data_IF_956956252416
#
_entry.id   IF_956956252416
#
_cell.length_a   1.000
_cell.length_b   1.000
_cell.length_c   1.000
_cell.angle_alpha   90.00
_cell.angle_beta   90.00
_cell.angle_gamma   90.00
#
_symmetry.space_group_name_H-M   'P 1'
#
loop_
_entity.id
_entity.type
_entity.pdbx_description
1 polymer ?
#
# COMPACT_ATOMS: atom_id res chain seq x y z
N UNK A 1 23.86 8.16 -18.10
CA UNK A 1 23.08 7.26 -18.38
C UNK A 1 23.06 6.03 -19.45
N UNK A 2 23.35 4.91 -19.21
CA UNK A 2 24.09 3.72 -19.94
C UNK A 2 23.22 3.82 -21.43
N UNK A 3 23.43 3.05 -22.58
CA UNK A 3 22.74 3.21 -23.24
C UNK A 3 21.76 1.81 -23.42
N UNK A 4 21.21 1.84 -24.51
CA UNK A 4 20.15 0.33 -24.58
C UNK A 4 20.47 -0.59 -24.11
N UNK A 5 21.61 -1.65 -24.37
CA UNK A 5 22.22 -2.83 -24.18
C UNK A 5 22.37 -2.82 -22.31
N UNK A 6 22.92 -1.49 -21.49
CA UNK A 6 23.31 -1.61 -20.50
C UNK A 6 21.66 -1.61 -19.07
N UNK A 7 21.04 -1.11 -20.22
CA UNK A 7 19.30 -0.54 -19.42
C UNK A 7 18.75 -2.07 -19.24
N UNK A 8 18.81 -2.71 -20.65
CA UNK A 8 18.23 -4.44 -20.72
C UNK A 8 19.12 -5.04 -19.41
N UNK A 9 20.28 -4.94 -19.70
CA UNK A 9 21.20 -5.89 -18.42
C UNK A 9 20.77 -5.51 -17.22
N UNK A 10 20.89 -4.37 -16.53
CA UNK A 10 20.16 -4.07 -15.25
C UNK A 10 18.78 -4.43 -14.84
N UNK A 11 17.77 -4.21 -16.61
CA UNK A 11 16.23 -4.73 -16.17
C UNK A 11 16.27 -6.62 -15.85
N UNK A 12 17.08 -7.45 -16.17
CA UNK A 12 17.29 -8.26 -16.10
C UNK A 12 17.86 -8.73 -14.94
N UNK A 13 19.02 -8.11 -14.65
CA UNK A 13 19.56 -8.32 -13.28
C UNK A 13 18.49 -8.16 -12.28
N UNK A 14 17.67 -7.20 -12.03
CA UNK A 14 16.93 -6.53 -11.13
C UNK A 14 15.58 -8.06 -11.08
N UNK A 15 15.26 -8.08 -11.95
CA UNK A 15 14.44 -9.31 -12.56
C UNK A 15 14.37 -10.64 -11.61
N UNK A 16 15.95 -11.33 -12.15
CA UNK A 16 16.18 -12.63 -11.43
C UNK A 16 16.17 -12.05 -9.60
N UNK A 17 16.77 -10.99 -9.23
CA UNK A 17 16.89 -10.61 -7.89
C UNK A 17 15.42 -11.17 -7.46
N UNK A 18 14.40 -10.39 -8.07
CA UNK A 18 13.03 -10.51 -7.74
C UNK A 18 12.30 -11.76 -7.56
N UNK A 19 12.84 -12.72 -8.99
CA UNK A 19 12.39 -14.45 -9.08
C UNK A 19 13.13 -15.17 -7.72
N UNK A 20 14.29 -14.54 -6.94
CA UNK A 20 15.13 -15.23 -6.65
C UNK A 20 14.71 -14.93 -5.07
N UNK A 21 13.62 -13.56 -4.54
CA UNK A 21 12.82 -13.41 -3.24
C UNK A 21 11.42 -14.04 -3.44
N UNK A 22 11.18 -14.30 -4.49
CA UNK A 22 9.76 -14.83 -4.66
C UNK A 22 10.26 -16.24 -4.47
N UNK A 23 11.16 -17.08 -4.86
CA UNK A 23 11.64 -18.28 -4.27
C UNK A 23 12.03 -18.92 -3.26
N UNK A 24 12.78 -17.75 -2.78
CA UNK A 24 12.57 -17.61 -1.36
C UNK A 24 11.34 -17.74 -0.48
N UNK A 25 10.48 -17.34 -1.05
CA UNK A 25 9.19 -16.94 0.12
C UNK A 25 8.86 -18.48 -0.35
N UNK A 26 8.35 -19.08 -1.78
CA UNK A 26 7.91 -19.79 -2.12
C UNK A 26 8.62 -21.64 -1.10
N UNK A 27 10.13 -21.38 -0.44
CA UNK A 27 10.30 -22.18 0.33
C UNK A 27 10.13 -22.35 1.39
N UNK A 28 9.37 -21.37 1.97
CA UNK A 28 8.50 -21.74 3.27
C UNK A 28 7.06 -22.04 3.08
N UNK A 29 6.61 -21.90 2.60
CA UNK A 29 5.31 -22.84 2.11
C UNK A 29 5.45 -24.18 1.24
N UNK A 30 4.41 -25.25 1.73
CA UNK A 30 3.82 -26.73 1.38
C UNK A 30 4.73 -26.79 -0.33
N UNK A 31 5.48 -27.97 -0.42
CA UNK A 31 5.68 -28.48 -2.19
C UNK A 31 4.33 -28.06 -2.70
N UNK A 32 3.06 -28.63 -2.34
CA UNK A 32 1.88 -28.90 -3.28
C UNK A 32 1.20 -27.32 -3.35
N UNK A 33 1.36 -26.64 -2.59
CA UNK A 33 1.29 -25.12 -3.05
C UNK A 33 2.05 -24.28 -3.80
N UNK A 34 3.35 -24.60 -4.01
CA UNK A 34 4.14 -23.66 -5.18
C UNK A 34 4.26 -23.51 -6.41
N UNK A 35 4.16 -23.84 -7.12
CA UNK A 35 3.47 -24.24 -8.29
C UNK A 35 2.06 -23.27 -8.99
N UNK A 36 1.35 -23.90 -7.88
CA UNK A 36 -0.22 -23.25 -8.17
C UNK A 36 -0.22 -21.68 -7.58
N UNK A 37 0.82 -21.03 -6.92
CA UNK A 37 0.88 -19.92 -6.03
C UNK A 37 1.93 -19.57 -7.70
N UNK A 38 2.68 -19.61 -7.70
CA UNK A 38 4.08 -18.78 -8.71
C UNK A 38 2.86 -18.93 -10.38
N UNK A 39 2.39 -19.77 -10.86
CA UNK A 39 1.13 -19.48 -11.72
C UNK A 39 0.28 -18.46 -11.42
N UNK A 40 -0.46 -18.17 -10.24
CA UNK A 40 -0.97 -17.55 -9.66
C UNK A 40 -0.42 -15.60 -10.34
N UNK A 41 0.96 -15.50 -10.32
CA UNK A 41 1.49 -14.32 -10.24
C UNK A 41 2.39 -14.09 -11.69
N UNK A 42 1.97 -14.82 -12.51
CA UNK A 42 2.70 -15.24 -13.90
C UNK A 42 1.10 -15.51 -14.52
N UNK A 43 0.89 -14.85 -15.52
CA UNK A 43 -0.79 -15.01 -15.90
C UNK A 43 -0.70 -14.73 -17.76
N UNK A 44 -1.54 -15.42 -18.49
CA UNK A 44 -1.17 -14.84 -19.87
C UNK A 44 0.36 -15.51 -21.01
N UNK A 45 0.18 -14.73 -21.95
CA UNK A 45 0.96 -14.94 -22.86
C UNK A 45 2.47 -14.62 -22.62
N UNK A 46 2.61 -14.06 -21.85
CA UNK A 46 3.69 -13.57 -21.14
C UNK A 46 4.47 -14.32 -20.20
N UNK A 47 4.21 -15.48 -19.37
CA UNK A 47 3.88 -16.04 -18.11
C UNK A 47 5.44 -17.47 -18.79
N UNK A 48 4.82 -17.69 -20.35
CA UNK A 48 6.28 -18.40 -20.35
C UNK A 48 7.07 -18.38 -20.51
N UNK A 49 7.46 -16.99 -20.81
CA UNK A 49 9.22 -16.13 -20.73
C UNK A 49 9.44 -16.47 -19.64
N UNK A 50 9.02 -15.85 -18.03
CA UNK A 50 9.32 -16.58 -17.21
C UNK A 50 9.44 -17.90 -17.11
N UNK A 51 9.04 -18.73 -17.47
CA UNK A 51 9.35 -19.88 -17.01
C UNK A 51 10.17 -20.51 -17.64
N UNK A 52 10.46 -19.88 -18.90
CA UNK A 52 12.13 -20.22 -20.01
C UNK A 52 13.15 -19.77 -18.95
N UNK A 53 12.86 -18.42 -18.37
CA UNK A 53 14.28 -18.05 -17.81
C UNK A 53 14.38 -18.53 -16.43
N UNK A 54 13.48 -18.73 -15.80
CA UNK A 54 13.98 -19.50 -14.06
C UNK A 54 13.81 -21.00 -14.73
N UNK A 55 15.17 -21.52 -14.51
CA UNK A 55 15.46 -22.90 -14.07
C UNK A 55 15.04 -23.29 -13.06
N UNK A 56 14.44 -24.79 -13.21
CA UNK A 56 13.85 -25.42 -12.04
C UNK A 56 14.85 -25.69 -11.21
N UNK A 57 14.46 -25.10 -9.89
CA UNK A 57 15.47 -24.95 -8.46
C UNK A 57 15.09 -26.29 -8.10
N UNK A 58 16.37 -27.41 -7.56
CA UNK A 58 15.77 -28.24 -6.86
C UNK A 58 15.11 -28.67 -5.68
N UNK A 59 15.56 -27.33 -4.79
CA UNK A 59 14.98 -26.84 -4.00
C UNK A 59 13.55 -26.90 -3.23
N UNK A 60 12.62 -26.69 -4.99
CA UNK A 60 11.54 -26.34 -4.71
C UNK A 60 10.33 -28.21 -4.66
N UNK A 61 10.83 -28.95 -5.14
CA UNK A 61 10.33 -30.48 -4.38
C UNK A 61 11.09 -30.89 -2.47
N UNK A 62 11.83 -29.92 -2.27
CA UNK A 62 12.01 -30.47 -0.87
C UNK A 62 10.79 -29.31 0.24
N UNK A 63 10.46 -30.64 1.15
CA UNK A 63 9.30 -30.44 1.84
C UNK A 63 9.39 -28.82 2.92
N UNK A 64 8.88 -28.32 3.11
CA UNK A 64 8.77 -27.01 4.28
C UNK A 64 8.70 -27.71 5.62
N UNK A 65 9.76 -27.47 6.57
CA UNK A 65 9.69 -27.49 8.00
C UNK A 65 8.53 -27.23 8.86
N UNK A 66 7.86 -26.00 8.16
CA UNK A 66 6.67 -25.02 8.87
C UNK A 66 5.15 -25.97 8.64
N UNK A 67 5.28 -26.45 9.48
CA UNK A 67 4.01 -27.41 9.79
C UNK A 67 2.83 -26.42 9.57
N UNK A 68 1.90 -26.77 8.97
CA UNK A 68 0.32 -26.00 8.24
C UNK A 68 -0.50 -26.86 9.14
N UNK A 69 -1.60 -25.98 9.40
CA UNK A 69 -2.70 -27.27 10.33
C UNK A 69 -4.06 -26.43 9.12
N UNK A 70 -3.94 -25.19 8.67
CA UNK A 70 -5.23 -24.71 7.56
C UNK A 70 -5.13 -25.11 5.85
N UNK A 71 -6.17 -25.05 5.42
CA UNK A 71 -6.28 -24.58 3.78
C UNK A 71 -5.59 -23.88 3.34
N UNK A 72 -5.35 -22.78 3.83
CA UNK A 72 -4.47 -21.17 3.21
C UNK A 72 -3.26 -21.02 3.72
N UNK A 73 -1.93 -22.21 3.59
CA UNK A 73 -1.13 -21.43 4.25
C UNK A 73 -0.07 -20.33 3.87
N UNK A 74 -0.39 -19.86 3.33
CA UNK A 74 0.29 -18.49 2.73
C UNK A 74 -0.47 -17.39 3.42
N UNK A 75 -1.92 -18.04 3.90
CA UNK A 75 -2.36 -16.91 5.20
C UNK A 75 -1.80 -17.46 6.86
N UNK A 76 -1.96 -18.45 6.89
CA UNK A 76 -1.26 -18.96 8.16
C UNK A 76 0.18 -18.56 8.18
N UNK A 77 1.23 -18.44 7.15
CA UNK A 77 2.15 -17.95 7.47
C UNK A 77 2.30 -16.31 7.79
N UNK A 78 1.81 -15.54 7.17
CA UNK A 78 1.64 -14.36 7.76
C UNK A 78 1.11 -13.60 9.15
N UNK A 79 -0.20 -14.93 9.24
CA UNK A 79 -0.71 -14.79 10.52
C UNK A 79 0.10 -15.41 11.94
N UNK A 80 1.02 -16.09 11.94
CA UNK A 80 2.31 -16.42 11.99
C UNK A 80 3.46 -15.63 12.50
N UNK A 81 3.93 -14.95 11.35
CA UNK A 81 5.04 -14.22 11.35
C UNK A 81 4.29 -12.77 11.80
N UNK A 82 2.74 -12.05 11.44
CA UNK A 82 2.25 -11.19 12.10
C UNK A 82 1.99 -11.42 14.33
N UNK A 83 1.36 -12.45 14.51
CA UNK A 83 1.48 -12.81 16.15
C UNK A 83 2.99 -12.64 16.51
N UNK A 84 4.34 -13.21 16.03
CA UNK A 84 5.74 -13.07 16.38
C UNK A 84 6.20 -11.70 16.62
N UNK A 85 5.49 -10.64 15.86
CA UNK A 85 6.14 -9.56 15.62
C UNK A 85 5.22 -8.55 16.19
N UNK A 86 3.60 -8.79 16.63
CA UNK A 86 2.99 -8.21 17.03
C UNK A 86 2.94 -8.15 18.38
N UNK A 87 4.43 -9.32 19.06
CA UNK A 87 4.44 -9.23 20.40
C UNK A 87 5.79 -7.94 20.89
N UNK A 88 6.27 -7.66 20.15
CA UNK A 88 7.45 -6.34 20.06
C UNK A 88 7.05 -5.58 19.37
N UNK A 89 6.24 -5.34 18.38
CA UNK A 89 5.86 -3.96 18.00
C UNK A 89 5.05 -3.31 18.89
N UNK A 90 5.23 -2.04 19.08
CA UNK A 90 4.48 -0.83 19.63
C UNK A 90 3.39 -0.53 19.04
N UNK A 91 3.42 -0.62 17.85
CA UNK A 91 1.85 -0.16 16.98
C UNK A 91 1.46 -1.60 16.22
N UNK A 92 0.40 -1.39 17.37
CA UNK A 92 -1.14 -2.11 17.14
C UNK A 92 -1.51 -1.83 15.53
N UNK A 93 -2.12 -2.03 14.57
CA UNK A 93 -2.81 -1.87 13.85
C UNK A 93 -4.05 -2.05 13.84
N UNK A 94 -5.15 -0.41 14.35
CA UNK A 94 -6.24 -0.34 14.16
C UNK A 94 -7.22 -0.19 13.38
N UNK A 95 -6.90 0.08 12.18
CA UNK A 95 -7.23 0.36 11.07
C UNK A 95 -7.59 -0.80 10.28
N UNK A 96 -6.71 -1.68 9.77
CA UNK A 96 -6.95 -2.96 9.31
C UNK A 96 -6.96 -4.19 9.60
N UNK A 97 -6.33 -4.21 11.02
CA UNK A 97 -6.30 -5.58 11.99
C UNK A 97 -6.93 -5.57 12.91
N UNK A 98 -7.68 -4.38 13.51
CA UNK A 98 -8.55 -3.99 14.56
C UNK A 98 -9.80 -3.49 14.37
N UNK A 99 -10.63 -4.41 13.53
CA UNK A 99 -12.27 -4.28 13.79
C UNK A 99 -13.28 -4.16 14.94
N UNK A 100 -12.57 -4.39 16.33
CA UNK A 100 -12.95 -4.79 17.50
C UNK A 100 -13.19 -3.57 18.30
N UNK A 101 -14.30 -2.86 18.86
CA UNK A 101 -13.98 -2.19 20.52
C UNK A 101 -12.99 -2.11 21.19
N UNK A 102 -11.84 -3.43 21.40
CA UNK A 102 -11.23 -4.24 21.86
C UNK A 102 -9.96 -3.19 21.85
N UNK A 103 -9.66 -3.61 20.52
CA UNK A 103 -8.52 -2.57 20.40
C UNK A 103 -7.97 -1.01 20.37
N UNK A 104 -9.58 -0.37 20.53
CA UNK A 104 -9.52 1.27 21.32
C UNK A 104 -9.98 1.61 22.07
N UNK A 105 -9.56 0.18 22.95
CA UNK A 105 -9.58 0.03 24.67
C UNK A 105 -8.43 1.43 24.90
N UNK A 106 -8.91 2.14 25.71
CA UNK A 106 -8.17 3.28 26.05
C UNK A 106 -8.12 5.13 25.47
N UNK A 107 -9.13 4.53 24.55
CA UNK A 107 -9.57 5.78 23.94
C UNK A 107 -10.78 6.30 24.13
N UNK A 108 -10.90 7.13 25.53
CA UNK A 108 -12.39 7.33 26.14
C UNK A 108 -12.24 8.84 25.44
N UNK A 109 -12.00 8.89 24.56
CA UNK A 109 -12.46 10.11 22.94
C UNK A 109 -13.07 9.40 21.55
N UNK A 110 -14.38 9.54 21.59
CA UNK A 110 -15.08 8.94 20.73
C UNK A 110 -15.01 9.69 19.36
N UNK A 111 -14.70 10.82 18.91
CA UNK A 111 -14.12 10.95 17.65
C UNK A 111 -12.66 10.81 17.40
N UNK A 112 -11.83 10.12 17.96
CA UNK A 112 -10.76 9.16 17.80
C UNK A 112 -11.49 7.76 16.96
N UNK A 113 -11.92 7.27 17.89
CA UNK A 113 -12.49 6.05 17.84
C UNK A 113 -13.38 5.84 16.37
N UNK A 114 -13.90 7.52 16.03
CA UNK A 114 -14.97 7.25 15.03
C UNK A 114 -13.56 7.24 13.72
N UNK A 115 -13.14 8.20 13.92
CA UNK A 115 -11.67 8.43 12.92
C UNK A 115 -11.36 7.00 12.34
N UNK A 116 -10.84 6.17 13.77
CA UNK A 116 -9.73 5.24 13.16
C UNK A 116 -11.00 3.94 12.60
N UNK A 117 -12.35 3.94 13.20
CA UNK A 117 -13.78 3.20 12.06
C UNK A 117 -13.84 3.32 11.01
N UNK A 118 -13.89 4.94 10.84
CA UNK A 118 -14.15 5.13 9.18
C UNK A 118 -12.65 5.00 8.17
N UNK A 119 -11.28 5.47 8.59
CA UNK A 119 -10.47 4.90 7.88
C UNK A 119 -10.21 3.23 8.12
N UNK A 120 -10.56 2.33 8.58
CA UNK A 120 -10.91 1.05 8.64
C UNK A 120 -11.54 0.68 7.65
N UNK A 121 -13.20 1.26 7.28
CA UNK A 121 -13.58 1.12 5.93
C UNK A 121 -13.13 1.64 4.46
N UNK A 122 -12.68 3.20 4.89
CA UNK A 122 -11.60 3.48 3.31
C UNK A 122 -10.96 2.52 3.30
N UNK A 123 -10.09 1.34 3.86
CA UNK A 123 -9.24 0.63 3.65
C UNK A 123 -9.82 -0.58 2.98
N UNK A 124 -11.19 -0.89 3.02
CA UNK A 124 -11.96 -2.36 2.29
C UNK A 124 -11.97 -1.55 0.81
N UNK A 125 -11.61 -0.54 0.43
CA UNK A 125 -12.43 0.01 -1.02
C UNK A 125 -11.33 -0.23 -2.23
N UNK A 126 -11.82 -1.43 -2.72
CA UNK A 126 -10.83 -1.62 -3.90
C UNK A 126 -11.10 -1.89 -5.15
N UNK A 127 -10.38 -2.19 -6.30
CA UNK A 127 -10.88 -2.44 -7.46
C UNK A 127 -10.49 -0.65 -8.11
N UNK A 128 -10.90 -0.80 -9.24
CA UNK A 128 -10.70 0.25 -10.44
C UNK A 128 -11.21 1.90 -9.78
N UNK A 129 -12.40 1.94 -8.82
CA UNK A 129 -12.45 3.22 -7.85
C UNK A 129 -10.81 3.76 -7.19
N UNK A 130 -9.86 2.89 -7.21
CA UNK A 130 -9.01 3.77 -6.56
C UNK A 130 -7.87 3.65 -7.65
N UNK A 131 -8.32 3.84 -9.08
CA UNK A 131 -7.70 4.58 -9.99
C UNK A 131 -7.27 6.36 -9.81
N UNK A 132 -7.91 6.71 -9.85
CA UNK A 132 -7.67 8.64 -9.56
C UNK A 132 -6.89 8.48 -8.30
N UNK A 133 -6.71 7.79 -7.41
CA UNK A 133 -5.98 7.74 -6.17
C UNK A 133 -4.47 7.60 -6.35
N UNK A 134 -3.36 8.18 -6.28
CA UNK A 134 -2.24 8.25 -6.63
C UNK A 134 -1.70 6.89 -5.13
N UNK A 135 -0.06 6.45 -5.81
CA UNK A 135 0.38 5.30 -5.27
C UNK A 135 0.71 5.85 -3.66
N UNK A 136 1.33 6.99 -3.19
CA UNK A 136 1.13 7.01 -1.85
C UNK A 136 0.03 8.65 -1.61
N UNK A 137 -0.68 8.97 -1.01
CA UNK A 137 -1.11 9.89 0.03
C UNK A 137 -1.38 10.35 1.48
N UNK A 138 -0.67 11.18 1.61
CA UNK A 138 -0.81 11.67 3.42
C UNK A 138 -2.14 12.52 3.27
N UNK A 139 -2.69 11.93 4.55
CA UNK A 139 -3.79 12.41 4.90
C UNK A 139 -3.59 12.98 6.99
N UNK A 140 -3.66 14.28 6.66
CA UNK A 140 -4.18 14.66 8.02
C UNK A 140 -5.33 15.19 8.40
N UNK A 141 -5.49 14.49 9.62
CA UNK A 141 -6.92 14.61 10.28
C UNK A 141 -6.81 15.91 11.52
N UNK A 142 -7.13 17.07 11.54
CA UNK A 142 -7.69 18.07 12.17
C UNK A 142 -8.22 17.62 13.38
N UNK A 143 -7.49 17.48 14.60
CA UNK A 143 -8.74 17.32 15.65
C UNK A 143 -8.50 19.00 16.68
N UNK A 144 -9.67 18.90 17.45
CA UNK A 144 -9.91 20.10 18.15
C UNK A 144 -8.11 20.45 19.19
N UNK A 145 -7.79 21.53 19.89
CA UNK A 145 -6.90 21.76 20.45
C UNK A 145 -5.34 21.09 19.45
N UNK A 146 -5.51 20.92 18.26
CA UNK A 146 -3.91 20.56 17.50
C UNK A 146 -3.75 19.33 17.88
N UNK A 147 -4.44 18.89 18.86
CA UNK A 147 -4.25 16.88 18.50
C UNK A 147 -4.05 16.24 17.13
N UNK A 148 -3.82 16.79 16.22
CA UNK A 148 -3.84 16.44 14.92
C UNK A 148 -3.09 14.99 14.69
N UNK A 149 -4.13 14.34 13.52
CA UNK A 149 -3.01 12.48 13.51
C UNK A 149 -2.95 12.91 12.35
N UNK A 150 -2.40 11.55 11.56
CA UNK A 150 -1.57 11.90 10.17
C UNK A 150 -1.62 10.20 9.81
N UNK A 151 -2.35 10.10 8.74
CA UNK A 151 -2.10 8.44 8.26
C UNK A 151 -1.53 8.73 6.25
N UNK A 152 -1.08 7.63 5.90
CA UNK A 152 -0.67 7.64 4.83
C UNK A 152 -1.74 6.66 4.19
N UNK A 153 -2.19 7.00 3.50
CA UNK A 153 -2.93 6.16 2.00
C UNK A 153 -1.87 5.75 0.51
N UNK A 154 -2.10 4.14 0.71
CA UNK A 154 -1.07 3.80 0.00
C UNK A 154 -2.22 2.71 -0.76
N UNK A 155 -2.26 2.88 -2.58
CA UNK A 155 -2.86 2.47 -3.22
C UNK A 155 -1.97 1.18 -3.70
N UNK A 156 -1.95 -0.39 -3.30
CA UNK A 156 -1.62 -1.41 -4.02
C UNK A 156 -1.90 -1.69 -5.28
N UNK A 157 -0.96 -1.78 -5.92
CA UNK A 157 -1.27 -1.49 -7.49
C UNK A 157 -1.46 -3.14 -7.94
N UNK A 158 -1.96 -4.16 -8.23
CA UNK A 158 -2.11 -5.15 -8.65
C UNK A 158 -1.62 -5.21 -10.55
N UNK A 159 -0.80 -5.96 -10.83
CA UNK A 159 -0.75 -6.63 -11.87
C UNK A 159 -0.48 -8.01 -12.19
N UNK A 160 -0.87 -8.25 -13.66
CA UNK A 160 -0.98 -9.65 -14.07
C UNK A 160 0.19 -10.21 -14.39
N UNK A 161 1.09 -9.54 -14.80
CA UNK A 161 3.23 -9.82 -14.81
C UNK A 161 3.64 -8.44 -14.25
N UNK A 162 4.91 -9.22 -13.62
CA UNK A 162 5.68 -8.33 -12.88
C UNK A 162 6.74 -8.12 -13.29
N UNK A 163 6.93 -8.37 -14.57
CA UNK A 163 8.21 -8.64 -15.50
C UNK A 163 8.47 -7.28 -15.99
N UNK A 164 9.31 -6.71 -14.97
CA UNK A 164 10.29 -5.41 -15.32
C UNK A 164 10.83 -5.62 -16.27
N UNK A 165 11.03 -6.12 -17.68
CA UNK A 165 11.48 -6.18 -18.65
C UNK A 165 10.61 -5.40 -19.80
N UNK A 166 9.32 -5.68 -19.80
CA UNK A 166 8.67 -5.76 -20.74
C UNK A 166 7.48 -4.78 -20.52
N UNK A 167 7.08 -4.68 -19.25
CA UNK A 167 6.05 -3.40 -18.90
C UNK A 167 6.58 -2.10 -18.53
N UNK A 168 6.05 -1.18 -19.66
CA UNK A 168 5.52 -0.44 -18.71
C UNK A 168 4.57 0.24 -17.88
N UNK A 169 4.52 0.74 -16.75
CA UNK A 169 3.97 0.76 -15.13
C UNK A 169 2.54 1.46 -15.70
N UNK A 170 2.51 2.08 -17.00
CA UNK A 170 1.36 2.46 -17.29
C UNK A 170 0.46 1.68 -18.17
N UNK A 171 0.88 0.28 -18.59
CA UNK A 171 0.13 -0.59 -19.39
C UNK A 171 -0.53 -1.49 -18.14
N UNK A 172 -1.36 -1.14 -17.57
CA UNK A 172 -2.72 -2.33 -16.62
C UNK A 172 -3.65 -2.59 -17.59
N UNK A 173 -3.71 -3.69 -17.39
CA UNK A 173 -5.04 -4.26 -18.03
C UNK A 173 -6.74 -3.65 -16.65
N UNK A 174 -7.42 -3.94 -17.00
CA UNK A 174 -8.94 -3.59 -16.66
C UNK A 174 -8.66 -4.68 -15.63
N UNK A 175 -8.54 -6.21 -15.69
CA UNK A 175 -8.25 -6.88 -14.67
C UNK A 175 -7.48 -6.39 -13.45
N UNK A 176 -6.12 -5.76 -13.93
CA UNK A 176 -5.28 -5.59 -13.07
C UNK A 176 -5.92 -4.71 -11.84
N UNK A 177 -6.85 -3.76 -12.52
CA UNK A 177 -7.04 -2.25 -11.90
C UNK A 177 -8.02 -2.59 -11.23
N UNK A 178 -9.34 -3.94 -10.99
CA UNK A 178 -9.83 -4.65 -10.54
C UNK A 178 -9.47 -5.41 -9.47
N UNK A 179 -8.32 -5.28 -9.53
CA UNK A 179 -7.02 -6.27 -7.94
C UNK A 179 -6.69 -5.12 -7.25
N UNK A 180 -6.64 -3.85 -7.46
CA UNK A 180 -6.13 -2.66 -6.53
C UNK A 180 -6.35 -2.80 -5.32
N UNK A 181 -5.97 -2.45 -4.48
CA UNK A 181 -6.34 -2.67 -3.07
C UNK A 181 -5.68 -1.47 -2.22
N UNK A 182 -6.52 -0.73 -0.94
CA UNK A 182 -5.66 0.48 -0.33
C UNK A 182 -5.93 -0.12 0.74
N UNK A 183 -4.34 0.34 1.49
CA UNK A 183 -4.03 0.10 2.70
C UNK A 183 -3.60 1.61 3.41
N UNK A 184 -4.40 2.01 4.40
CA UNK A 184 -4.63 3.28 5.26
C UNK A 184 -3.72 2.31 6.38
N UNK A 185 -2.23 3.31 6.83
CA UNK A 185 -1.47 3.43 8.10
C UNK A 185 -1.17 4.44 8.84
N UNK A 186 -0.92 4.31 10.11
CA UNK A 186 -0.87 5.71 10.63
C UNK A 186 0.18 6.23 11.05
N UNK A 187 0.38 7.34 10.78
CA UNK A 187 1.42 7.85 10.63
C UNK A 187 2.01 8.16 9.13
N UNK A 188 3.44 8.43 8.64
CA UNK A 188 3.75 9.12 7.35
C UNK A 188 5.02 8.01 6.80
N UNK A 189 4.76 7.25 6.25
CA UNK A 189 5.14 5.96 5.23
C UNK A 189 5.63 6.45 4.05
N UNK A 190 6.75 6.34 3.67
CA UNK A 190 7.21 6.34 2.33
C UNK A 190 7.99 8.81 2.28
N UNK A 191 8.67 8.23 1.03
CA UNK A 191 9.73 9.20 1.01
C UNK A 191 9.06 10.62 0.31
N UNK A 192 8.10 9.78 -0.86
CA UNK A 192 7.90 10.30 -2.20
C UNK A 192 6.17 10.60 -1.83
N UNK A 193 5.36 11.47 -0.97
CA UNK A 193 3.87 11.77 -0.98
C UNK A 193 3.55 12.41 -2.39
N UNK A 194 2.45 11.42 -3.12
CA UNK A 194 2.00 12.04 -4.57
C UNK A 194 1.16 13.18 -3.98
N UNK A 195 0.42 13.16 -2.95
CA UNK A 195 -0.69 13.95 -2.63
C UNK A 195 -1.19 14.26 -1.60
N UNK A 196 -1.57 15.35 -1.06
CA UNK A 196 -2.14 15.35 0.07
C UNK A 196 -3.37 15.71 0.40
N UNK A 197 -3.99 15.00 1.48
CA UNK A 197 -5.54 15.70 2.20
C UNK A 197 -5.42 16.19 3.34
N UNK A 198 -6.23 17.28 3.71
CA UNK A 198 -6.33 17.61 4.78
C UNK A 198 -7.79 18.37 5.63
N UNK A 199 -8.42 17.01 6.54
CA UNK A 199 -9.44 16.94 6.71
C UNK A 199 -10.15 17.07 8.70
N UNK A 200 -11.01 17.50 8.86
CA UNK A 200 -11.14 17.49 10.10
C UNK A 200 -12.09 16.25 10.53
N UNK A 201 -11.74 15.84 11.60
CA UNK A 201 -11.76 14.79 12.25
C UNK A 201 -13.51 14.84 12.60
N UNK A 202 -14.26 15.78 12.50
CA UNK A 202 -15.86 15.86 12.79
C UNK A 202 -16.82 15.59 10.95
N UNK A 203 -15.38 15.91 10.47
CA UNK A 203 -15.86 15.69 8.94
C UNK A 203 -15.90 14.08 7.65
N UNK A 204 -14.70 13.63 9.05
CA UNK A 204 -13.96 12.21 8.58
C UNK A 204 -15.12 10.69 7.99
N UNK A 205 -16.16 11.18 8.58
CA UNK A 205 -17.40 10.17 7.99
C UNK A 205 -17.83 10.34 6.61
N UNK A 206 -18.11 11.61 6.43
CA UNK A 206 -18.11 12.18 5.06
C UNK A 206 -17.37 12.18 3.98
N UNK A 207 -15.80 12.18 4.72
CA UNK A 207 -15.05 12.35 3.18
C UNK A 207 -14.60 10.65 3.13
N UNK A 208 -15.16 9.51 3.66
CA UNK A 208 -14.92 8.45 3.72
C UNK A 208 -16.33 8.27 2.43
N UNK A 209 -17.11 8.61 3.21
CA UNK A 209 -18.32 8.15 2.28
C UNK A 209 -18.14 8.95 0.63
N UNK A 210 -17.83 10.12 0.49
CA UNK A 210 -17.66 10.92 -0.64
C UNK A 210 -16.93 10.31 -1.71
N UNK A 211 -15.79 9.28 -0.41
CA UNK A 211 -14.73 8.23 -1.49
C UNK A 211 -15.00 7.31 -2.48
N UNK A 212 -16.09 6.39 -1.30
CA UNK A 212 -16.35 5.44 -2.02
C UNK A 212 -17.94 5.76 -2.58
N UNK A 213 -18.28 6.88 -2.67
CA UNK A 213 -19.06 7.15 -4.10
C UNK A 213 -18.43 7.78 -5.07
N UNK A 214 -17.44 7.57 -5.36
CA UNK A 214 -16.48 8.25 -6.30
C UNK A 214 -16.78 7.28 -7.71
N UNK A 215 -17.20 7.18 -8.79
CA UNK A 215 -17.52 6.37 -9.89
C UNK A 215 -16.69 6.97 -11.00
N UNK A 216 -16.86 8.21 -11.33
CA UNK A 216 -16.44 8.64 -12.53
C UNK A 216 -15.12 9.85 -12.41
N UNK A 217 -14.65 10.43 -13.28
CA UNK A 217 -13.77 11.93 -12.63
C UNK A 217 -13.86 12.67 -12.44
N UNK A 218 -14.97 13.01 -12.64
CA UNK A 218 -16.26 14.57 -12.10
C UNK A 218 -16.01 14.37 -10.77
N UNK A 219 -16.76 13.28 -10.10
CA UNK A 219 -17.15 12.65 -8.70
C UNK A 219 -15.50 13.23 -7.85
N UNK A 220 -14.48 12.59 -8.85
CA UNK A 220 -13.07 12.94 -8.61
C UNK A 220 -12.50 14.12 -8.31
N UNK A 221 -13.08 14.83 -9.07
CA UNK A 221 -12.58 16.66 -9.50
C UNK A 221 -13.35 17.14 -8.11
N UNK A 222 -14.61 16.81 -8.09
CA UNK A 222 -15.55 17.33 -6.85
C UNK A 222 -14.62 17.42 -5.31
N UNK A 223 -14.48 15.50 -5.20
CA UNK A 223 -13.44 15.22 -4.01
C UNK A 223 -12.36 15.89 -3.70
N UNK A 224 -11.59 16.03 -5.07
CA UNK A 224 -10.46 16.70 -4.68
C UNK A 224 -10.64 18.36 -4.85
N UNK A 225 -11.27 19.17 -4.95
CA UNK A 225 -12.00 20.61 -4.49
C UNK A 225 -12.47 20.44 -3.12
N UNK A 226 -13.17 19.07 -2.33
CA UNK A 226 -13.00 19.61 -1.47
C UNK A 226 -12.18 18.78 0.09
N UNK A 227 -11.30 18.23 -0.56
CA UNK A 227 -10.66 17.52 0.09
C UNK A 227 -9.16 17.45 0.24
N UNK A 228 -8.99 17.53 -1.09
CA UNK A 228 -7.34 17.55 -1.52
C UNK A 228 -6.68 19.31 -1.79
N UNK A 229 -5.44 19.07 -1.84
CA UNK A 229 -4.11 20.09 -2.04
C UNK A 229 -3.90 20.06 -2.55
N UNK A 230 -3.67 21.16 -4.20
CA UNK A 230 -3.12 20.79 -4.97
C UNK A 230 -1.97 21.89 -4.64
N UNK A 231 -0.86 21.45 -5.51
CA UNK A 231 0.03 22.86 -5.58
C UNK A 231 0.13 24.09 -5.78
N UNK A 232 -1.31 24.43 -6.38
CA UNK A 232 -1.64 26.17 -6.68
C UNK A 232 -2.48 26.38 -5.51
N UNK A 233 -2.64 25.50 -4.34
CA UNK A 233 -3.58 25.37 -3.10
C UNK A 233 -2.53 26.69 -2.41
N UNK A 234 -3.00 27.76 -1.80
CA UNK A 234 -2.42 28.95 -1.14
C UNK A 234 -1.86 28.00 0.15
N UNK A 235 -2.41 27.21 0.70
CA UNK A 235 -2.13 26.38 1.87
C UNK A 235 -1.13 25.34 1.36
N UNK A 236 -0.69 24.75 0.55
CA UNK A 236 0.07 23.84 -0.01
C UNK A 236 1.67 23.56 0.67
N UNK A 237 2.43 24.76 0.77
CA UNK A 237 3.46 24.70 1.14
C UNK A 237 3.66 24.51 2.54
N UNK A 238 2.86 25.65 3.29
CA UNK A 238 2.21 25.88 5.30
C UNK A 238 2.05 23.95 5.11
N UNK A 239 1.03 23.08 4.83
CA UNK A 239 0.92 21.94 5.03
C UNK A 239 2.30 21.05 4.58
N UNK A 240 2.76 21.20 3.60
CA UNK A 240 4.02 20.32 3.69
C UNK A 240 4.87 20.40 4.52
N UNK A 241 5.36 21.89 5.27
CA UNK A 241 6.30 22.29 6.34
C UNK A 241 5.30 22.09 7.65
N UNK A 242 3.90 21.74 7.56
CA UNK A 242 3.75 21.21 8.74
C UNK A 242 3.55 19.33 9.13
N UNK A 243 3.71 18.57 7.72
CA UNK A 243 4.07 17.22 7.86
C UNK A 243 5.15 17.19 8.26
N UNK A 244 6.45 17.52 7.60
CA UNK A 244 8.25 17.63 7.97
C UNK A 244 7.84 18.00 9.27
N UNK A 245 7.35 18.95 10.00
CA UNK A 245 7.53 19.40 11.64
C UNK A 245 7.00 18.59 12.30
N UNK A 246 6.21 17.86 11.63
CA UNK A 246 5.33 16.45 12.74
C UNK A 246 6.43 15.33 12.51
N UNK A 247 6.53 15.23 11.47
CA UNK A 247 7.66 14.01 11.79
C UNK A 247 8.92 14.23 12.51
N UNK A 248 9.63 15.14 12.48
CA UNK A 248 10.64 15.89 13.22
C UNK A 248 10.67 15.76 15.00
N UNK A 249 9.09 15.89 15.44
CA UNK A 249 8.82 15.99 16.70
C UNK A 249 8.66 14.41 16.76
N UNK A 250 7.44 13.31 16.04
CA UNK A 250 6.70 12.51 16.37
C UNK A 250 7.64 11.08 16.22
N UNK A 251 8.21 11.29 14.62
CA UNK A 251 8.86 9.99 14.11
C UNK A 251 10.51 10.79 13.56
N UNK A 252 11.18 11.38 15.08
CA UNK A 252 12.41 11.41 15.08
C UNK A 252 13.96 10.58 14.32
N UNK A 253 13.16 9.71 14.43
CA UNK A 253 14.62 8.64 13.68
C UNK A 253 14.13 8.12 12.19
N UNK A 254 12.87 8.44 11.72
CA UNK A 254 12.48 8.69 10.31
C UNK A 254 12.50 9.75 9.50
N UNK A 255 12.62 10.90 10.63
CA UNK A 255 12.53 12.17 10.60
C UNK A 255 13.30 12.75 8.99
N UNK A 256 12.98 12.87 7.97
CA UNK A 256 13.22 13.45 6.28
C UNK A 256 12.73 14.71 5.64
N UNK A 257 13.54 15.13 4.25
CA UNK A 257 12.43 15.85 3.79
C UNK A 257 11.91 14.96 2.99
N UNK A 258 10.86 15.46 2.38
CA UNK A 258 9.38 14.52 1.53
C UNK A 258 10.31 15.11 0.03
N UNK A 259 10.35 13.92 -0.67
CA UNK A 259 10.81 14.55 -2.02
C UNK A 259 9.25 14.84 -2.68
N UNK A 260 8.96 16.17 -3.59
CA UNK A 260 7.67 16.49 -3.88
C UNK A 260 7.80 16.44 -5.52
N UNK A 261 9.15 15.74 -5.98
CA UNK A 261 9.18 15.66 -7.63
C UNK A 261 7.48 14.87 -8.23
N UNK A 262 7.35 13.84 -7.39
CA UNK A 262 6.21 13.11 -7.64
C UNK A 262 4.96 13.66 -7.33
N UNK A 263 4.98 14.71 -7.03
CA UNK A 263 3.28 15.28 -6.40
C UNK A 263 2.21 15.48 -7.93
N UNK A 264 1.25 14.97 -7.86
CA UNK A 264 0.54 14.86 -8.95
C UNK A 264 0.01 16.74 -8.96
N UNK A 265 -0.64 17.13 -9.73
CA UNK A 265 -1.54 17.96 -10.01
C UNK A 265 -2.85 17.83 -10.85
N UNK A 266 -3.66 16.46 -10.13
CA UNK A 266 -4.97 16.36 -11.08
C UNK A 266 -5.93 17.46 -11.23
#
# INVERSE_FOLDING_TARGET
FGGVGHQLNTRLYMDFLRLEGENQFLSFLPRQSRHQLRQQWYKGLRASLVQRVSSPVEWANIESKVIYKTAHPKLELFERLAQKYERTSKNKDPIQRCQARKCLKGTNNSLVANVYKELGLLSKVQGSKLQPLPDIAFLRVRFPRKRDRVFTLIRNKAYDNVSFFLQDEDQRSHADLEEDTLSVISGLEGSYPNFFFDVSASEISQFVSDFQSIVNEDDWKVFLGRYGIKRTNSKFWSLSDWFYNWSLKEDTTRAGLFDLNRYINP
#
